data_IF_042628564011
#
_entry.id   IF_042628564011
#
_cell.length_a   1.000
_cell.length_b   1.000
_cell.length_c   1.000
_cell.angle_alpha   90.00
_cell.angle_beta   90.00
_cell.angle_gamma   90.00
#
_symmetry.space_group_name_H-M   'P 1'
#
loop_
_entity.id
_entity.type
_entity.pdbx_description
1 polymer ?
#
# COMPACT_ATOMS: atom_id res chain seq x y z
N UNK A 1 36.88 -33.14 -17.11
CA UNK A 1 37.58 -31.77 -15.70
C UNK A 1 36.76 -30.79 -16.07
N UNK A 2 37.26 -30.16 -17.40
CA UNK A 2 36.52 -28.75 -17.97
C UNK A 2 34.88 -28.61 -17.94
N UNK A 3 34.27 -30.14 -18.72
CA UNK A 3 32.89 -30.21 -18.83
C UNK A 3 32.41 -29.72 -17.24
N UNK A 4 32.72 -30.48 -15.92
CA UNK A 4 32.07 -30.41 -14.50
C UNK A 4 31.84 -29.29 -14.13
N UNK A 5 32.99 -28.41 -14.20
CA UNK A 5 33.14 -27.33 -13.72
C UNK A 5 32.38 -26.24 -14.40
N UNK A 6 31.89 -26.53 -15.31
CA UNK A 6 31.27 -25.47 -16.29
C UNK A 6 29.58 -25.94 -15.90
N UNK A 7 29.54 -26.77 -15.61
CA UNK A 7 28.06 -27.55 -15.21
C UNK A 7 27.48 -26.71 -13.64
N UNK A 8 28.85 -27.21 -13.06
CA UNK A 8 28.88 -26.18 -11.59
C UNK A 8 28.92 -24.63 -11.80
N UNK A 9 29.33 -24.07 -12.42
CA UNK A 9 29.13 -22.73 -12.57
C UNK A 9 27.95 -21.98 -13.26
N UNK A 10 26.93 -23.47 -14.19
CA UNK A 10 25.64 -23.45 -14.79
C UNK A 10 24.87 -23.07 -13.87
N UNK A 11 24.43 -24.10 -13.00
CA UNK A 11 24.19 -24.50 -12.06
C UNK A 11 23.91 -23.31 -10.82
N UNK A 12 24.80 -22.79 -10.26
CA UNK A 12 25.08 -21.92 -9.35
C UNK A 12 24.65 -20.60 -9.63
N UNK A 13 24.62 -19.99 -11.30
CA UNK A 13 24.07 -19.22 -11.55
C UNK A 13 22.55 -19.31 -11.23
N UNK A 14 22.23 -20.24 -11.86
CA UNK A 14 20.58 -20.38 -11.98
C UNK A 14 20.36 -20.59 -10.51
N UNK A 15 20.81 -20.92 -9.55
CA UNK A 15 20.55 -21.00 -8.02
C UNK A 15 20.43 -19.10 -7.87
N UNK A 16 21.28 -18.69 -7.66
CA UNK A 16 21.46 -16.91 -7.87
C UNK A 16 20.33 -16.21 -8.33
N UNK A 17 19.61 -16.90 -9.39
CA UNK A 17 18.06 -16.42 -10.01
C UNK A 17 16.76 -16.56 -9.23
N UNK A 18 17.32 -17.74 -8.63
CA UNK A 18 16.15 -17.97 -7.90
C UNK A 18 15.68 -17.09 -6.49
N UNK A 19 16.54 -16.48 -6.28
CA UNK A 19 16.79 -15.58 -4.85
C UNK A 19 15.60 -14.22 -5.29
N UNK A 20 15.42 -14.03 -6.07
CA UNK A 20 14.90 -12.54 -6.34
C UNK A 20 13.82 -12.63 -5.81
N UNK A 21 14.05 -11.89 -4.48
CA UNK A 21 12.55 -12.06 -3.62
C UNK A 21 11.45 -11.23 -4.52
N UNK A 22 10.25 -12.09 -4.79
CA UNK A 22 8.95 -11.28 -5.25
C UNK A 22 8.59 -10.69 -4.21
N UNK A 23 9.51 -8.94 -4.33
CA UNK A 23 8.48 -8.35 -3.81
C UNK A 23 6.97 -8.14 -4.49
N UNK A 24 6.00 -8.66 -4.44
CA UNK A 24 4.79 -8.32 -4.82
C UNK A 24 4.31 -6.78 -4.35
N UNK A 25 4.78 -6.14 -5.27
CA UNK A 25 4.43 -4.93 -4.63
C UNK A 25 2.62 -4.62 -5.01
N UNK A 26 2.21 -4.49 -4.42
CA UNK A 26 0.51 -3.73 -4.51
C UNK A 26 0.51 -2.89 -5.67
N UNK A 27 0.30 -3.76 -6.63
CA UNK A 27 0.19 -2.76 -8.16
C UNK A 27 -0.38 -1.52 -8.35
N UNK A 28 -1.62 -1.81 -7.09
CA UNK A 28 -2.59 -0.03 -7.35
C UNK A 28 -1.79 1.12 -6.74
N UNK A 29 -0.64 0.76 -6.04
CA UNK A 29 0.11 2.09 -5.61
C UNK A 29 0.35 2.66 -7.35
N UNK A 30 1.38 1.80 -7.69
CA UNK A 30 2.10 2.16 -8.96
C UNK A 30 1.21 2.63 -10.01
N UNK A 31 -0.09 2.50 -10.35
CA UNK A 31 -1.34 2.58 -11.02
C UNK A 31 -2.26 4.21 -10.67
N UNK A 32 -2.05 4.92 -9.72
CA UNK A 32 -2.34 5.97 -9.16
C UNK A 32 -1.24 6.75 -10.16
N UNK A 33 -2.52 7.58 -10.63
CA UNK A 33 -2.06 8.82 -12.14
C UNK A 33 -2.17 10.43 -11.27
N UNK A 34 -2.64 10.68 -10.23
CA UNK A 34 -2.85 11.44 -9.09
C UNK A 34 -1.72 12.20 -7.99
N UNK A 35 -2.08 13.08 -7.19
CA UNK A 35 -1.26 13.49 -6.50
C UNK A 35 -1.47 12.34 -4.91
N UNK A 36 -0.88 12.20 -4.49
CA UNK A 36 -0.94 10.95 -3.20
C UNK A 36 -0.15 11.76 -2.06
N UNK A 37 -0.72 12.03 -1.24
CA UNK A 37 0.27 12.26 0.55
C UNK A 37 -0.15 10.91 1.25
N UNK A 38 0.97 10.98 1.70
CA UNK A 38 1.17 9.75 2.82
C UNK A 38 1.38 10.71 4.13
N UNK A 39 0.63 11.01 4.98
CA UNK A 39 0.51 11.13 6.55
C UNK A 39 0.81 10.24 7.48
N UNK A 40 1.87 9.99 8.16
CA UNK A 40 2.40 8.83 9.37
C UNK A 40 2.06 10.17 10.22
N UNK A 41 1.76 8.91 11.36
CA UNK A 41 0.89 9.95 12.48
C UNK A 41 1.07 8.18 13.58
N UNK A 42 0.42 9.05 14.93
CA UNK A 42 0.53 7.55 15.97
C UNK A 42 -0.73 6.88 15.41
N UNK A 43 -1.33 5.81 16.28
CA UNK A 43 -2.24 5.57 16.07
C UNK A 43 -3.91 6.05 16.82
N UNK A 44 -3.57 6.74 18.18
CA UNK A 44 -4.36 7.28 18.78
C UNK A 44 -4.80 8.63 17.91
N UNK A 45 -3.64 9.18 17.08
CA UNK A 45 -3.78 10.27 16.20
C UNK A 45 -4.42 10.64 15.19
N UNK A 46 -4.65 8.97 14.28
CA UNK A 46 -4.86 8.44 13.32
C UNK A 46 -6.67 8.40 13.73
N UNK A 47 -7.10 7.84 14.70
CA UNK A 47 -8.34 7.46 15.49
C UNK A 47 -9.12 8.77 15.41
N UNK A 48 -8.15 9.80 16.07
CA UNK A 48 -9.17 11.05 16.21
C UNK A 48 -9.41 11.78 14.78
N UNK A 49 -8.53 12.04 14.44
CA UNK A 49 -8.79 12.69 12.57
C UNK A 49 -9.55 12.19 12.13
N UNK A 50 -9.94 10.54 12.16
CA UNK A 50 -10.94 9.95 11.59
C UNK A 50 -12.34 10.76 12.05
N UNK A 51 -12.65 10.75 13.28
CA UNK A 51 -13.55 11.07 14.00
C UNK A 51 -13.94 12.55 13.57
N UNK A 52 -12.70 13.28 14.23
CA UNK A 52 -12.71 15.02 13.00
C UNK A 52 -13.23 14.83 11.90
N UNK A 53 -12.85 14.40 11.09
CA UNK A 53 -13.53 14.03 9.35
C UNK A 53 -14.71 13.62 9.15
N UNK A 54 -14.66 12.34 9.75
CA UNK A 54 -16.03 11.79 9.59
C UNK A 54 -17.69 11.98 9.90
N UNK A 55 -17.28 12.08 11.72
CA UNK A 55 -18.38 12.23 12.46
C UNK A 55 -18.49 10.52 12.37
N UNK A 56 -17.77 9.65 12.76
CA UNK A 56 -17.86 8.52 13.20
C UNK A 56 -16.63 7.84 14.08
N UNK A 57 -17.44 6.86 14.86
CA UNK A 57 -16.46 6.72 15.90
C UNK A 57 -15.85 4.92 15.63
N UNK A 58 -16.37 4.40 14.49
CA UNK A 58 -15.85 3.23 14.17
C UNK A 58 -13.96 3.09 14.38
N UNK A 59 -13.37 2.01 14.62
CA UNK A 59 -11.82 1.82 14.93
C UNK A 59 -11.53 1.62 13.46
N UNK A 60 -10.22 2.30 13.39
CA UNK A 60 -9.72 2.13 11.99
C UNK A 60 -8.32 2.34 12.68
N UNK A 61 -7.31 1.48 11.94
CA UNK A 61 -6.11 1.31 11.86
C UNK A 61 -5.35 2.41 10.75
N UNK A 62 -5.65 2.79 9.95
CA UNK A 62 -5.62 3.93 9.17
C UNK A 62 -6.86 4.32 8.50
N UNK A 63 -6.92 5.61 7.47
CA UNK A 63 -7.85 5.88 6.99
C UNK A 63 -7.14 6.40 5.40
N UNK A 64 -8.28 6.64 4.52
CA UNK A 64 -7.95 7.43 2.97
C UNK A 64 -8.93 8.37 2.93
N UNK A 65 -8.58 9.68 2.27
CA UNK A 65 -9.58 10.49 1.43
C UNK A 65 -9.21 11.01 0.11
N UNK A 66 -10.01 11.20 -0.84
CA UNK A 66 -9.74 11.19 -2.15
C UNK A 66 -10.70 12.05 -3.26
N UNK A 67 -10.10 12.70 -4.07
CA UNK A 67 -11.35 13.27 -4.55
C UNK A 67 -10.45 13.76 -6.06
N UNK A 68 -11.64 13.93 -7.07
CA UNK A 68 -11.26 14.45 -8.33
C UNK A 68 -12.36 16.08 -8.83
N UNK A 69 -11.15 16.47 -9.42
CA UNK A 69 -11.50 17.81 -9.56
C UNK A 69 -12.48 17.18 -11.35
N UNK A 70 -13.78 17.55 -11.47
CA UNK A 70 -14.89 17.30 -12.60
C UNK A 70 -13.80 18.31 -13.70
N UNK A 71 -14.04 19.44 -13.63
CA UNK A 71 -13.46 20.78 -14.74
C UNK A 71 -12.92 20.13 -15.08
N UNK A 72 -10.78 19.28 -14.25
CA UNK A 72 -9.99 20.12 -14.71
C UNK A 72 -9.40 18.08 -14.79
N UNK A 73 -9.57 17.15 -14.45
CA UNK A 73 -9.21 16.03 -14.11
C UNK A 73 -8.55 15.98 -13.23
N UNK A 74 -8.01 16.36 -12.65
CA UNK A 74 -7.40 16.57 -11.16
C UNK A 74 -7.84 15.72 -10.34
N UNK A 75 -6.66 14.66 -9.90
CA UNK A 75 -6.70 13.90 -8.74
C UNK A 75 -5.99 13.85 -7.43
N UNK A 76 -6.75 13.93 -6.94
CA UNK A 76 -5.38 13.91 -5.64
C UNK A 76 -6.15 12.49 -4.29
N UNK A 77 -5.19 12.38 -3.13
CA UNK A 77 -5.38 10.90 -2.39
C UNK A 77 -4.85 11.44 -1.40
N UNK A 78 -5.11 11.61 -0.09
CA UNK A 78 -4.58 11.20 0.84
C UNK A 78 -5.07 10.32 2.34
N UNK A 79 -3.70 9.62 2.57
CA UNK A 79 -3.50 8.63 3.60
C UNK A 79 -3.26 9.08 4.73
N UNK A 80 -3.70 8.36 5.80
CA UNK A 80 -3.40 8.34 7.24
C UNK A 80 -2.76 6.96 8.03
N UNK A 81 -1.87 7.09 7.94
CA UNK A 81 -1.27 5.60 8.57
C UNK A 81 -0.23 5.22 9.66
N UNK A 82 -0.04 4.49 10.24
CA UNK A 82 0.92 4.33 11.34
C UNK A 82 2.40 4.38 10.56
N UNK A 83 3.42 4.86 11.95
CA UNK A 83 4.76 4.33 11.37
C UNK A 83 5.00 3.30 11.40
N UNK A 84 5.62 2.06 10.42
CA UNK A 84 6.38 1.06 10.06
C UNK A 84 7.25 0.74 10.10
N UNK A 85 7.88 -0.47 10.51
CA UNK A 85 9.31 -0.31 10.24
C UNK A 85 9.38 -1.54 9.31
N UNK A 86 10.76 -0.90 8.46
CA UNK A 86 10.86 -1.37 6.71
C UNK A 86 10.76 -3.29 7.27
N UNK A 87 10.86 -4.25 8.38
CA UNK A 87 10.58 -5.72 8.28
C UNK A 87 9.41 -5.91 8.88
N UNK A 88 8.17 -4.92 9.30
CA UNK A 88 6.95 -4.89 9.87
C UNK A 88 6.10 -4.74 8.85
N UNK A 89 4.76 -5.09 8.82
CA UNK A 89 3.64 -5.20 8.41
C UNK A 89 3.21 -4.17 7.91
N UNK A 90 3.14 -3.89 6.45
CA UNK A 90 2.58 -3.12 5.93
C UNK A 90 1.57 -3.06 5.09
N UNK A 91 0.86 -4.01 5.52
CA UNK A 91 -0.99 -4.52 5.49
C UNK A 91 -1.42 -3.03 5.17
N UNK A 92 -1.90 -2.47 6.39
CA UNK A 92 -2.27 -0.68 6.89
C UNK A 92 -2.04 -0.01 5.77
N UNK A 93 -1.40 -0.02 5.50
CA UNK A 93 -0.25 1.16 4.12
C UNK A 93 -0.84 0.75 2.61
N UNK A 94 -0.70 -0.31 2.41
CA UNK A 94 -1.11 -1.16 1.12
C UNK A 94 -3.08 -0.86 0.87
N UNK A 95 -3.54 -1.43 2.07
CA UNK A 95 -4.85 -1.14 1.99
C UNK A 95 -5.59 0.44 1.68
N UNK A 96 -4.83 1.43 2.52
CA UNK A 96 -5.51 2.58 2.27
C UNK A 96 -4.65 3.22 0.91
N UNK A 97 -3.87 2.71 0.59
CA UNK A 97 -3.23 2.97 -0.86
C UNK A 97 -3.88 2.69 -1.86
N UNK A 98 -4.68 1.60 -1.59
CA UNK A 98 -5.82 0.77 -2.64
C UNK A 98 -7.09 2.17 -2.62
N UNK A 99 -7.48 2.37 -1.97
CA UNK A 99 -8.50 3.45 -1.74
C UNK A 99 -7.80 4.22 -3.02
N UNK A 100 -7.04 4.58 -3.31
CA UNK A 100 -6.52 6.10 -4.15
C UNK A 100 -7.05 5.70 -5.66
N UNK A 101 -6.64 4.51 -5.62
CA UNK A 101 -7.09 3.51 -7.12
C UNK A 101 -8.33 3.29 -7.21
N UNK A 102 -9.08 2.32 -6.40
CA UNK A 102 -10.23 1.70 -6.24
C UNK A 102 -11.53 2.36 -5.54
N UNK A 103 -11.07 3.36 -4.79
CA UNK A 103 -12.29 3.69 -4.47
C UNK A 103 -13.01 2.94 -2.70
N UNK A 104 -13.96 3.06 -2.54
CA UNK A 104 -14.66 2.71 -1.62
C UNK A 104 -14.82 0.87 -1.83
N UNK A 105 -13.61 0.13 -2.03
CA UNK A 105 -13.63 -1.22 -2.01
C UNK A 105 -14.63 -2.73 -1.46
N UNK A 106 -14.57 -2.27 0.15
CA UNK A 106 -14.66 -2.82 0.79
C UNK A 106 -16.06 -3.25 0.66
N UNK A 107 -16.44 -4.48 1.06
CA UNK A 107 -17.86 -5.90 0.10
C UNK A 107 -18.02 -6.03 1.70
N UNK A 108 -19.45 -5.34 2.17
CA UNK A 108 -19.56 -5.69 3.76
C UNK A 108 -21.06 -4.84 3.82
N UNK A 109 -21.56 -5.76 5.10
CA UNK A 109 -23.22 -5.21 5.17
C UNK A 109 -23.01 -3.66 5.93
N UNK A 110 -21.80 -3.19 6.09
CA UNK A 110 -21.41 -1.80 6.04
C UNK A 110 -19.92 -0.78 5.49
N UNK A 111 -19.74 -1.72 4.87
CA UNK A 111 -18.42 -0.66 4.00
C UNK A 111 -17.44 -0.16 4.43
N UNK A 112 -16.91 -0.68 6.11
CA UNK A 112 -15.78 -0.77 6.61
C UNK A 112 -15.23 -1.93 7.40
N UNK A 113 -13.98 -1.46 7.07
CA UNK A 113 -13.08 -2.41 7.98
C UNK A 113 -12.22 -2.21 8.97
#
# INVERSE_FOLDING_TARGET
MTRLLILIKISLLLLLTACVPHHVYNQAHTKYDGDMRIVIMDPETIQITWEQYTGRTTKVKGWARWAVNNDTGEKWCQIFVPYVQPDLDMSVWHHEMRHCTEGHFHKGPYGYE
#
